data_IF_538893120293
#
_entry.id   IF_538893120293
#
_cell.length_a   1.000
_cell.length_b   1.000
_cell.length_c   1.000
_cell.angle_alpha   90.00
_cell.angle_beta   90.00
_cell.angle_gamma   90.00
#
_symmetry.space_group_name_H-M   'P 1'
#
loop_
_entity.id
_entity.type
_entity.pdbx_description
1 polymer ?
#
# COMPACT_ATOMS: atom_id res chain seq x y z
N UNK A 1 -57.89 12.83 -25.14
CA UNK A 1 -56.63 12.28 -24.88
C UNK A 1 -55.88 13.70 -23.56
N UNK A 2 -56.49 13.12 -22.75
CA UNK A 2 -56.32 13.97 -21.65
C UNK A 2 -55.32 13.50 -20.81
N UNK A 3 -54.01 14.59 -20.84
CA UNK A 3 -52.60 14.59 -20.19
C UNK A 3 -52.53 14.97 -18.76
N UNK A 4 -52.98 13.77 -17.51
CA UNK A 4 -53.48 13.89 -16.75
C UNK A 4 -51.74 14.09 -15.58
N UNK A 5 -51.36 15.23 -15.75
CA UNK A 5 -49.69 15.63 -14.60
C UNK A 5 -50.36 15.10 -13.39
N UNK A 6 -49.48 13.87 -12.94
CA UNK A 6 -49.75 13.54 -11.25
C UNK A 6 -49.00 14.53 -10.59
N UNK A 7 -49.29 15.16 -9.22
CA UNK A 7 -48.98 16.29 -8.80
C UNK A 7 -47.81 15.09 -7.85
N UNK A 8 -46.49 15.72 -7.94
CA UNK A 8 -45.17 15.61 -7.21
C UNK A 8 -45.56 15.90 -6.13
N UNK A 9 -46.66 16.29 -4.89
CA UNK A 9 -47.00 16.85 -3.87
C UNK A 9 -46.76 15.62 -3.00
N UNK A 10 -47.71 14.59 -2.61
CA UNK A 10 -47.30 13.64 -1.85
C UNK A 10 -45.96 13.13 -1.51
N UNK A 11 -44.60 13.28 -2.59
CA UNK A 11 -43.52 12.82 -2.24
C UNK A 11 -42.61 13.61 -1.61
N UNK A 12 -43.13 15.52 -1.38
CA UNK A 12 -42.67 16.78 -0.89
C UNK A 12 -43.06 16.46 0.62
N UNK A 13 -44.56 16.20 0.84
CA UNK A 13 -44.97 16.27 1.80
C UNK A 13 -44.94 14.71 3.10
N UNK A 14 -43.84 13.41 1.94
CA UNK A 14 -43.60 12.66 2.39
C UNK A 14 -42.15 12.55 3.11
N UNK A 15 -41.43 13.43 2.47
CA UNK A 15 -40.17 13.98 2.84
C UNK A 15 -39.98 14.92 4.16
N UNK A 16 -41.35 15.67 4.33
CA UNK A 16 -40.88 16.99 5.16
C UNK A 16 -41.59 15.80 6.23
N UNK A 17 -42.52 14.95 6.52
CA UNK A 17 -42.62 14.42 7.62
C UNK A 17 -41.66 13.28 7.81
N UNK A 18 -40.81 12.73 7.28
CA UNK A 18 -39.51 11.82 7.62
C UNK A 18 -38.58 12.87 8.92
N UNK A 19 -38.37 12.07 10.28
CA UNK A 19 -37.95 12.60 11.13
C UNK A 19 -36.40 13.23 10.84
N UNK A 20 -36.02 14.25 10.89
CA UNK A 20 -35.20 14.89 10.26
C UNK A 20 -33.14 13.78 11.23
N UNK A 21 -33.83 12.86 11.93
CA UNK A 21 -32.58 11.88 12.55
C UNK A 21 -32.70 10.75 11.81
N UNK A 22 -33.96 10.40 10.67
CA UNK A 22 -33.73 9.43 9.78
C UNK A 22 -33.05 9.31 8.08
N UNK A 23 -33.18 10.90 8.18
CA UNK A 23 -32.58 11.40 6.36
C UNK A 23 -31.02 11.56 6.80
N UNK A 24 -30.82 12.12 8.70
CA UNK A 24 -29.17 11.84 8.81
C UNK A 24 -28.61 10.65 8.47
N UNK A 25 -29.46 9.69 9.48
CA UNK A 25 -29.08 8.30 9.57
C UNK A 25 -28.68 7.67 7.92
N UNK A 26 -29.78 7.92 7.33
CA UNK A 26 -29.69 7.30 5.90
C UNK A 26 -28.57 7.82 5.39
N UNK A 27 -28.32 9.12 4.79
CA UNK A 27 -27.25 9.49 4.87
C UNK A 27 -25.76 9.01 5.06
N UNK A 28 -25.85 8.74 6.38
CA UNK A 28 -24.67 8.66 6.79
C UNK A 28 -24.44 6.99 6.57
N UNK A 29 -25.37 6.01 6.91
CA UNK A 29 -25.14 4.79 6.08
C UNK A 29 -24.39 5.41 4.42
N UNK A 30 -25.46 5.58 3.81
CA UNK A 30 -24.76 5.72 2.41
C UNK A 30 -23.26 5.90 2.75
N UNK A 31 -23.18 7.10 2.77
CA UNK A 31 -21.51 7.55 3.03
C UNK A 31 -20.74 6.59 3.34
N UNK A 32 -20.94 5.57 4.44
CA UNK A 32 -20.46 4.68 4.98
C UNK A 32 -20.35 3.71 4.37
N UNK A 33 -21.36 3.14 3.53
CA UNK A 33 -21.15 2.40 2.76
C UNK A 33 -19.84 2.56 1.56
N UNK A 34 -20.43 3.51 0.47
CA UNK A 34 -19.47 4.43 -0.51
C UNK A 34 -17.77 4.35 0.36
N UNK A 35 -17.27 4.80 1.64
CA UNK A 35 -16.45 4.71 1.87
C UNK A 35 -15.78 3.26 2.11
N UNK A 36 -16.90 2.66 2.37
CA UNK A 36 -16.04 0.56 2.93
C UNK A 36 -15.93 -0.05 1.20
N UNK A 37 -16.65 0.39 0.17
CA UNK A 37 -16.64 0.23 -1.05
C UNK A 37 -14.82 0.79 -2.01
N UNK A 38 -15.00 2.16 -1.33
CA UNK A 38 -13.57 2.64 -1.56
C UNK A 38 -12.33 2.27 -0.80
N UNK A 39 -12.15 1.69 0.17
CA UNK A 39 -11.59 0.66 1.30
C UNK A 39 -11.65 -0.76 0.46
N UNK A 40 -12.56 -1.10 -0.08
CA UNK A 40 -12.66 -2.49 -0.72
C UNK A 40 -11.68 -2.64 -1.90
N UNK A 41 -11.86 -1.68 -2.84
CA UNK A 41 -11.05 -1.37 -4.29
C UNK A 41 -9.62 -0.84 -3.84
N UNK A 42 -9.42 0.19 -2.62
CA UNK A 42 -7.83 0.27 -2.55
C UNK A 42 -7.30 -0.99 -1.71
N UNK A 43 -7.83 -1.85 -1.05
CA UNK A 43 -7.24 -2.92 -0.54
C UNK A 43 -6.80 -3.69 -1.82
N UNK A 44 -7.85 -4.02 -3.07
CA UNK A 44 -7.32 -4.87 -4.09
C UNK A 44 -6.42 -4.48 -5.18
N UNK A 45 -6.44 -3.08 -5.43
CA UNK A 45 -5.44 -2.47 -6.17
C UNK A 45 -4.45 -2.79 -5.06
N UNK A 46 -3.91 -2.48 -3.77
CA UNK A 46 -2.86 -2.82 -3.04
C UNK A 46 -2.57 -3.99 -3.30
N UNK A 47 -3.13 -4.97 -3.04
CA UNK A 47 -3.14 -6.37 -3.35
C UNK A 47 -2.31 -6.50 -4.62
N UNK A 48 -2.89 -6.21 -5.71
CA UNK A 48 -2.49 -6.45 -7.31
C UNK A 48 -0.98 -5.84 -7.49
N UNK A 49 -0.64 -4.86 -6.65
CA UNK A 49 0.47 -4.07 -6.98
C UNK A 49 1.58 -4.84 -6.06
N UNK A 50 1.08 -5.87 -5.26
CA UNK A 50 2.25 -6.27 -4.40
C UNK A 50 2.05 -7.95 -4.92
N UNK A 51 1.41 -8.55 -5.67
CA UNK A 51 1.29 -9.43 -6.28
C UNK A 51 2.04 -9.05 -7.61
N UNK A 52 2.07 -8.59 -8.36
CA UNK A 52 2.93 -7.48 -9.71
C UNK A 52 4.44 -7.94 -9.37
N UNK A 53 4.71 -6.68 -8.21
CA UNK A 53 6.45 -6.77 -7.50
C UNK A 53 6.91 -8.22 -7.35
N UNK A 54 6.12 -9.08 -7.23
CA UNK A 54 6.93 -10.19 -6.34
C UNK A 54 6.83 -11.05 -7.91
N UNK A 55 6.01 -11.18 -8.80
CA UNK A 55 5.74 -11.67 -10.16
C UNK A 55 7.27 -11.18 -11.06
N UNK A 56 7.20 -9.85 -11.28
CA UNK A 56 8.50 -9.18 -12.00
C UNK A 56 9.80 -9.08 -11.62
N UNK A 57 10.31 -9.29 -9.76
CA UNK A 57 11.20 -9.17 -8.97
C UNK A 57 11.55 -10.91 -9.56
N UNK A 58 10.96 -11.82 -9.41
CA UNK A 58 10.89 -12.92 -10.17
C UNK A 58 11.04 -13.48 -10.89
N UNK A 59 10.63 -12.93 -12.26
CA UNK A 59 11.06 -12.56 -13.63
C UNK A 59 12.46 -12.33 -14.01
N UNK A 60 12.73 -11.16 -12.93
CA UNK A 60 14.07 -10.52 -13.32
C UNK A 60 15.25 -10.64 -12.52
N UNK A 61 15.01 -11.69 -11.20
CA UNK A 61 16.06 -12.59 -11.18
C UNK A 61 16.40 -14.35 -12.09
N UNK A 62 15.03 -14.42 -11.89
CA UNK A 62 15.55 -15.33 -13.06
C UNK A 62 16.10 -15.17 -14.51
N UNK A 63 15.39 -14.48 -14.86
CA UNK A 63 16.34 -13.39 -16.41
C UNK A 63 17.93 -13.63 -16.11
N UNK A 64 18.42 -13.11 -14.71
CA UNK A 64 19.83 -12.66 -14.54
C UNK A 64 20.64 -14.39 -14.20
N UNK A 65 19.66 -15.20 -13.35
CA UNK A 65 20.34 -16.70 -12.92
C UNK A 65 20.60 -17.09 -14.54
N UNK A 66 19.95 -16.70 -15.79
CA UNK A 66 20.18 -17.44 -17.32
C UNK A 66 21.17 -17.20 -17.52
N UNK A 67 21.89 -15.96 -17.12
CA UNK A 67 23.42 -16.45 -17.75
C UNK A 67 24.65 -15.27 -16.98
N UNK A 68 25.61 -15.16 -16.87
CA UNK A 68 26.48 -14.06 -15.98
C UNK A 68 26.69 -13.10 -15.96
N UNK A 69 26.63 -13.08 -17.59
CA UNK A 69 26.70 -11.29 -17.96
C UNK A 69 25.47 -10.53 -17.83
N UNK A 70 24.52 -11.24 -17.33
CA UNK A 70 22.65 -10.82 -17.17
C UNK A 70 22.65 -10.29 -15.57
N UNK A 71 23.98 -10.36 -14.64
CA UNK A 71 23.66 -9.92 -13.51
C UNK A 71 23.82 -8.43 -13.58
N UNK A 72 24.00 -7.70 -14.34
CA UNK A 72 23.85 -6.11 -13.91
C UNK A 72 22.61 -5.60 -13.84
N UNK A 73 21.84 -6.79 -14.71
CA UNK A 73 20.20 -6.16 -14.82
C UNK A 73 19.50 -6.25 -13.30
N UNK A 74 19.90 -7.09 -12.30
CA UNK A 74 20.05 -7.20 -11.13
C UNK A 74 19.43 -5.75 -10.41
N UNK A 75 20.28 -4.74 -10.64
CA UNK A 75 20.31 -3.59 -10.24
C UNK A 75 18.99 -2.63 -10.50
N UNK A 76 17.96 -3.00 -11.72
CA UNK A 76 16.80 -2.59 -11.59
C UNK A 76 16.14 -2.55 -10.40
N UNK A 77 16.03 -3.88 -9.79
CA UNK A 77 15.54 -4.44 -8.79
C UNK A 77 15.40 -2.86 -7.55
N UNK A 78 16.14 -2.70 -6.83
CA UNK A 78 16.13 -1.45 -5.77
C UNK A 78 14.74 -0.70 -5.85
N UNK A 79 15.32 0.03 -7.27
CA UNK A 79 14.93 1.10 -8.07
C UNK A 79 13.12 1.29 -8.08
N UNK A 80 12.84 -0.18 -8.66
CA UNK A 80 11.25 -0.66 -9.02
C UNK A 80 11.16 -0.69 -7.97
N UNK A 81 11.56 -1.65 -6.91
CA UNK A 81 10.80 -2.22 -5.49
C UNK A 81 10.70 -0.74 -4.93
N UNK A 82 11.36 0.40 -5.19
CA UNK A 82 11.50 1.57 -4.01
C UNK A 82 9.87 2.21 -4.57
N UNK A 83 9.92 2.14 -6.14
CA UNK A 83 8.28 2.70 -6.47
C UNK A 83 6.88 2.25 -6.06
N UNK A 84 6.97 0.68 -6.18
CA UNK A 84 6.27 -0.26 -6.14
C UNK A 84 6.25 0.11 -4.35
N UNK A 85 6.75 0.34 -3.61
CA UNK A 85 6.94 0.53 -2.07
C UNK A 85 6.14 1.65 -1.91
N UNK A 86 6.34 2.99 -2.10
CA UNK A 86 5.84 4.35 -2.23
C UNK A 86 4.31 4.12 -2.78
N UNK A 87 3.99 3.69 -3.79
CA UNK A 87 3.09 3.53 -3.97
C UNK A 87 1.85 2.64 -3.50
N UNK A 88 2.50 1.65 -2.78
CA UNK A 88 1.94 0.62 -1.75
C UNK A 88 1.44 1.52 -0.22
N UNK A 89 2.56 2.16 0.03
CA UNK A 89 2.22 2.92 1.35
C UNK A 89 0.96 4.11 0.99
N UNK A 90 0.87 4.55 -0.26
CA UNK A 90 0.01 5.90 -0.55
C UNK A 90 -1.21 4.75 -0.23
N UNK A 91 -1.36 3.91 -1.03
CA UNK A 91 -2.82 3.00 -0.55
C UNK A 91 -3.31 2.99 0.77
N UNK A 92 -2.48 2.34 1.56
CA UNK A 92 -2.05 2.11 2.65
C UNK A 92 -2.58 3.03 3.47
N UNK A 93 -1.93 4.45 3.20
CA UNK A 93 -2.33 5.44 3.77
C UNK A 93 -3.67 6.02 3.89
N UNK A 94 -4.32 5.81 2.54
CA UNK A 94 -5.29 6.41 2.18
C UNK A 94 -6.36 5.60 3.01
N UNK A 95 -6.39 4.22 2.92
CA UNK A 95 -7.38 3.49 3.78
C UNK A 95 -7.46 3.68 5.36
N UNK A 96 -5.97 4.35 5.74
CA UNK A 96 -5.87 4.55 7.05
C UNK A 96 -6.80 5.67 7.44
N UNK A 97 -6.63 6.27 6.95
CA UNK A 97 -7.48 7.79 6.60
C UNK A 97 -9.12 7.29 6.90
N UNK A 98 -9.27 6.46 5.70
CA UNK A 98 -10.68 6.58 5.39
C UNK A 98 -10.89 5.93 6.88
N UNK A 99 -10.30 4.43 7.17
CA UNK A 99 -10.77 3.94 8.78
C UNK A 99 -10.89 5.01 9.61
N UNK A 100 -9.90 6.30 9.81
CA UNK A 100 -10.12 6.94 10.75
C UNK A 100 -11.46 7.49 10.83
N UNK A 101 -11.50 8.33 9.55
CA UNK A 101 -12.74 9.15 9.42
C UNK A 101 -14.28 8.16 9.58
N UNK A 102 -14.10 7.05 9.37
CA UNK A 102 -15.58 5.89 9.78
C UNK A 102 -15.93 6.18 10.88
N UNK A 103 -14.22 5.75 11.64
CA UNK A 103 -14.19 5.56 13.50
C UNK A 103 -14.64 6.84 14.40
N UNK A 104 -14.09 7.93 13.95
CA UNK A 104 -13.83 8.94 14.36
C UNK A 104 -15.48 9.96 14.27
N UNK A 105 -16.18 9.95 13.11
CA UNK A 105 -16.62 10.86 12.71
C UNK A 105 -18.02 10.11 12.14
N UNK A 106 -18.26 8.71 11.77
CA UNK A 106 -19.49 7.73 11.33
C UNK A 106 -20.22 7.40 12.35
N UNK A 107 -19.16 6.44 13.40
CA UNK A 107 -19.29 5.61 13.92
C UNK A 107 -20.02 6.17 15.46
N UNK A 108 -19.95 7.66 15.46
CA UNK A 108 -20.97 8.16 16.82
C UNK A 108 -22.09 8.86 15.98
N UNK A 109 -22.02 8.57 14.42
CA UNK A 109 -23.85 8.74 13.75
C UNK A 109 -24.43 7.96 13.72
N UNK A 110 -23.81 6.92 13.68
CA UNK A 110 -24.03 5.22 13.47
C UNK A 110 -24.45 4.16 14.39
N UNK A 111 -25.12 3.97 15.88
CA UNK A 111 -24.79 3.60 16.33
C UNK A 111 -25.47 2.23 16.20
N UNK A 112 -24.75 0.73 16.37
CA UNK A 112 -24.11 -0.01 15.93
C UNK A 112 -23.25 -0.78 15.25
N UNK A 113 -22.57 0.27 14.37
CA UNK A 113 -21.77 -0.49 13.80
C UNK A 113 -19.85 -0.23 14.45
N UNK A 114 -20.00 -1.44 15.13
CA UNK A 114 -18.64 -1.93 15.71
C UNK A 114 -17.71 -2.42 15.30
N UNK A 115 -17.71 -2.75 13.52
CA UNK A 115 -16.87 -3.45 13.13
C UNK A 115 -15.33 -2.44 13.49
N UNK A 116 -14.95 -1.35 13.27
CA UNK A 116 -13.54 -0.59 13.58
C UNK A 116 -13.54 -1.32 14.88
N UNK A 117 -13.88 -0.98 16.16
CA UNK A 117 -13.78 -1.41 17.54
C UNK A 117 -13.10 -3.45 17.81
N UNK A 118 -14.27 -3.54 17.21
CA UNK A 118 -13.59 -5.35 16.92
C UNK A 118 -12.62 -5.53 15.87
N UNK A 119 -12.48 -5.30 14.95
CA UNK A 119 -11.11 -5.11 14.42
C UNK A 119 -10.00 -4.75 14.95
N UNK A 120 -10.16 -3.84 15.90
CA UNK A 120 -8.87 -3.39 17.06
C UNK A 120 -8.57 -4.25 18.01
N UNK A 121 -9.88 -4.75 18.57
CA UNK A 121 -9.65 -5.92 19.61
C UNK A 121 -9.21 -7.29 18.84
N UNK A 122 -9.09 -7.80 17.55
CA UNK A 122 -8.30 -8.55 17.23
C UNK A 122 -7.18 -8.80 17.55
N UNK A 123 -5.81 -9.58 18.00
CA UNK A 123 -4.84 -9.57 17.97
C UNK A 123 -4.12 -9.86 16.56
N UNK A 124 -4.00 -8.98 15.75
CA UNK A 124 -3.92 -8.77 14.75
C UNK A 124 -1.66 -9.24 14.50
N UNK A 125 -1.39 -9.44 15.45
CA UNK A 125 0.13 -9.70 15.39
C UNK A 125 1.34 -10.44 16.74
N UNK A 126 2.10 -11.52 15.68
CA UNK A 126 2.06 -12.06 17.09
C UNK A 126 3.50 -11.52 17.57
N UNK A 127 3.91 -10.49 19.22
CA UNK A 127 5.01 -9.90 19.37
C UNK A 127 6.29 -10.59 19.17
N UNK A 128 7.32 -10.07 19.14
CA UNK A 128 8.47 -9.97 18.55
C UNK A 128 8.34 -10.42 17.20
N UNK A 129 7.85 -10.30 16.13
CA UNK A 129 7.56 -10.97 14.82
C UNK A 129 8.07 -10.03 13.94
N UNK A 130 7.54 -8.65 14.57
CA UNK A 130 7.65 -7.27 13.19
C UNK A 130 8.00 -7.09 12.20
N UNK A 131 9.36 -7.97 12.18
CA UNK A 131 10.51 -7.66 11.20
C UNK A 131 9.91 -8.95 9.92
N UNK A 132 9.12 -9.43 10.41
CA UNK A 132 8.13 -10.82 9.41
C UNK A 132 7.36 -10.17 8.58
N UNK A 133 6.87 -8.99 9.09
CA UNK A 133 5.83 -8.14 8.21
C UNK A 133 5.67 -8.32 6.66
N UNK A 134 5.03 -8.93 5.91
CA UNK A 134 5.27 -9.00 4.27
C UNK A 134 5.83 -8.49 3.90
N UNK A 135 4.97 -6.81 3.94
CA UNK A 135 5.77 -6.00 3.09
C UNK A 135 7.47 -5.58 3.56
N UNK A 136 7.64 -5.47 4.78
CA UNK A 136 8.86 -5.53 4.65
C UNK A 136 10.02 -6.99 4.38
N UNK A 137 9.20 -7.84 4.08
CA UNK A 137 9.97 -9.09 3.13
C UNK A 137 9.94 -8.73 1.51
N UNK A 138 8.94 -8.49 1.61
CA UNK A 138 8.61 -8.02 -0.29
C UNK A 138 9.11 -6.83 -0.68
N UNK A 139 9.35 -5.80 -0.11
CA UNK A 139 10.20 -4.60 -0.42
C UNK A 139 11.45 -4.51 0.03
N UNK A 140 11.86 -3.92 0.96
CA UNK A 140 13.50 -3.76 1.42
C UNK A 140 14.08 -5.50 1.09
N UNK A 141 13.25 -6.33 1.66
CA UNK A 141 14.14 -7.80 1.67
C UNK A 141 13.96 -8.03 -0.10
N UNK A 142 13.68 -8.06 -1.36
CA UNK A 142 13.74 -8.38 -2.30
C UNK A 142 15.40 -7.28 -3.37
N UNK A 143 15.13 -5.58 -2.75
CA UNK A 143 15.92 -4.55 -2.76
C UNK A 143 17.48 -4.93 -2.62
N UNK A 144 17.41 -5.61 -1.07
CA UNK A 144 18.92 -6.29 -0.49
C UNK A 144 18.86 -7.41 -1.06
N UNK A 145 18.51 -8.35 -1.30
CA UNK A 145 18.54 -9.59 -1.65
C UNK A 145 19.87 -9.40 -3.49
N UNK A 146 18.69 -8.27 -4.39
CA UNK A 146 19.72 -7.70 -5.37
C UNK A 146 20.88 -7.14 -4.99
N UNK A 147 21.26 -6.11 -4.55
CA UNK A 147 22.31 -5.69 -3.27
C UNK A 147 23.42 -6.87 -3.58
N UNK A 148 22.98 -7.76 -2.70
CA UNK A 148 23.99 -8.75 -2.15
C UNK A 148 24.30 -9.43 -3.36
N UNK A 149 23.60 -10.04 -4.38
CA UNK A 149 23.58 -10.65 -5.79
C UNK A 149 24.76 -10.22 -6.38
N UNK A 150 24.93 -8.74 -6.27
CA UNK A 150 25.61 -7.76 -7.63
C UNK A 150 26.92 -7.76 -6.69
N UNK A 151 27.69 -7.86 -5.31
CA UNK A 151 28.95 -7.65 -4.95
C UNK A 151 29.71 -8.03 -5.79
N UNK A 152 29.83 -9.37 -6.02
CA UNK A 152 30.99 -10.45 -6.76
C UNK A 152 31.20 -9.06 -8.09
N UNK A 153 29.55 -8.98 -8.63
CA UNK A 153 30.42 -8.27 -10.11
C UNK A 153 30.65 -7.07 -9.66
N UNK A 154 30.51 -6.08 -8.77
CA UNK A 154 31.17 -4.70 -8.83
C UNK A 154 32.19 -5.45 -8.34
N UNK A 155 32.72 -5.97 -7.55
CA UNK A 155 34.13 -6.18 -7.34
C UNK A 155 35.21 -6.59 -8.05
N UNK A 156 34.61 -7.37 -8.94
CA UNK A 156 35.45 -7.53 -9.94
C UNK A 156 35.61 -6.45 -11.08
N UNK A 157 34.21 -5.97 -11.69
CA UNK A 157 34.92 -4.77 -12.19
C UNK A 157 35.79 -3.59 -11.48
N UNK A 158 35.87 -3.65 -10.60
CA UNK A 158 36.75 -2.60 -10.21
C UNK A 158 37.94 -3.20 -10.10
N UNK A 159 38.15 -4.22 -9.97
CA UNK A 159 39.76 -4.79 -9.92
C UNK A 159 40.06 -4.87 -11.27
N UNK A 160 39.24 -4.77 -12.52
CA UNK A 160 39.84 -4.77 -13.52
C UNK A 160 40.05 -3.42 -13.77
N UNK A 161 41.77 -3.17 -13.71
CA UNK A 161 42.35 -1.31 -13.84
C UNK A 161 42.00 -0.89 -15.62
N UNK A 162 41.31 -1.75 -16.77
CA UNK A 162 41.31 -1.19 -17.58
C UNK A 162 39.64 -0.59 -17.96
N UNK A 163 39.14 -0.75 -17.16
CA UNK A 163 37.46 -0.53 -17.01
C UNK A 163 36.73 0.66 -16.52
N UNK A 164 37.72 1.19 -16.13
CA UNK A 164 37.16 2.59 -15.08
C UNK A 164 35.65 3.29 -15.28
N UNK A 165 35.81 3.40 -16.91
CA UNK A 165 34.32 4.21 -16.61
C UNK A 165 32.84 3.27 -16.51
N UNK A 166 33.05 2.10 -17.26
CA UNK A 166 31.83 1.39 -16.78
C UNK A 166 31.90 1.05 -14.83
N UNK A 167 32.69 0.79 -14.67
CA UNK A 167 32.88 0.90 -13.28
C UNK A 167 32.62 1.52 -12.88
N UNK A 168 32.43 2.77 -12.82
CA UNK A 168 32.08 4.10 -11.97
C UNK A 168 30.39 4.24 -12.40
N UNK A 169 29.80 4.12 -13.52
CA UNK A 169 28.13 3.82 -14.00
C UNK A 169 28.10 2.55 -12.53
N UNK A 170 28.22 1.46 -13.00
CA UNK A 170 27.93 0.45 -12.04
C UNK A 170 27.91 0.87 -10.67
N UNK A 171 29.10 1.44 -10.06
CA UNK A 171 29.34 1.69 -8.37
C UNK A 171 28.11 2.84 -8.09
N UNK A 172 28.00 3.88 -9.05
CA UNK A 172 26.89 5.00 -8.71
C UNK A 172 25.53 4.48 -9.06
N UNK A 173 24.69 3.25 -10.10
CA UNK A 173 23.42 2.55 -10.11
C UNK A 173 23.80 1.79 -8.71
N UNK A 174 24.73 0.91 -8.18
CA UNK A 174 24.55 0.60 -7.08
C UNK A 174 24.00 1.20 -5.68
N UNK A 175 24.96 2.52 -5.69
CA UNK A 175 24.56 3.20 -4.66
C UNK A 175 23.45 4.01 -4.69
N UNK A 176 22.82 4.35 -5.66
CA UNK A 176 21.15 4.48 -6.07
C UNK A 176 20.43 3.54 -5.71
N UNK A 177 20.95 2.21 -5.80
CA UNK A 177 19.89 1.08 -5.00
C UNK A 177 20.06 1.25 -3.52
N UNK A 178 20.63 1.01 -3.36
CA UNK A 178 21.08 0.89 -1.75
C UNK A 178 20.17 1.85 -0.57
N UNK A 179 20.72 3.40 -1.52
CA UNK A 179 19.34 4.71 -0.82
C UNK A 179 17.81 4.40 -1.24
N UNK A 180 17.42 3.38 -1.98
CA UNK A 180 16.18 3.43 -2.84
C UNK A 180 15.59 2.44 -1.88
N UNK A 181 16.71 1.15 -1.66
CA UNK A 181 16.08 0.60 -0.26
C UNK A 181 15.78 0.82 0.94
N UNK A 182 16.68 1.31 1.16
CA UNK A 182 16.77 2.38 2.71
C UNK A 182 15.71 3.16 2.66
N UNK A 183 15.12 4.09 1.65
CA UNK A 183 14.09 4.59 1.52
C UNK A 183 12.87 4.15 1.88
N UNK A 184 12.77 2.50 0.89
CA UNK A 184 11.55 1.47 1.29
C UNK A 184 11.82 1.06 2.63
N UNK A 185 12.40 0.93 2.95
CA UNK A 185 12.36 0.49 4.50
C UNK A 185 12.41 1.35 5.31
N UNK A 186 12.70 2.71 5.43
CA UNK A 186 11.40 3.61 5.88
C UNK A 186 10.30 4.13 5.92
N UNK A 187 9.72 3.76 4.43
CA UNK A 187 8.47 4.29 4.39
C UNK A 187 7.24 2.75 5.08
N UNK A 188 7.87 1.96 4.62
CA UNK A 188 7.03 0.85 5.50
C UNK A 188 7.60 0.43 7.11
N UNK A 189 8.78 0.80 7.60
CA UNK A 189 8.86 1.41 8.84
C UNK A 189 7.59 2.32 9.62
N UNK A 190 7.37 3.49 8.62
CA UNK A 190 7.12 4.73 9.45
C UNK A 190 5.44 3.95 9.37
N UNK A 191 4.79 3.52 7.88
CA UNK A 191 3.69 3.08 7.91
C UNK A 191 2.98 2.11 8.79
N UNK A 192 4.29 0.97 9.42
CA UNK A 192 4.04 -0.23 10.04
C UNK A 192 3.51 0.85 11.57
N UNK A 193 4.37 1.52 12.10
CA UNK A 193 4.38 2.29 13.51
C UNK A 193 2.62 3.62 13.50
N UNK A 194 2.45 4.06 12.21
CA UNK A 194 1.58 4.55 12.21
C UNK A 194 0.27 3.70 12.30
N UNK A 195 0.38 2.34 12.05
CA UNK A 195 -0.74 1.93 12.09
C UNK A 195 -0.79 1.21 13.55
N UNK A 196 0.31 1.08 14.43
CA UNK A 196 0.17 0.65 15.82
C UNK A 196 0.08 1.58 17.07
N UNK A 197 0.21 3.35 16.84
CA UNK A 197 -0.27 4.22 17.38
C UNK A 197 -2.16 4.34 17.47
N UNK A 198 -2.33 4.30 16.19
CA UNK A 198 -3.86 4.22 15.96
C UNK A 198 -4.73 2.91 16.88
N UNK A 199 -4.00 2.04 17.63
CA UNK A 199 -4.16 0.42 18.11
C UNK A 199 -4.49 0.96 19.38
N UNK A 200 -3.74 2.19 19.97
CA UNK A 200 -3.45 1.89 21.36
C UNK A 200 -4.74 3.27 21.93
N UNK A 201 -4.50 4.47 20.88
CA UNK A 201 -5.67 5.43 20.99
C UNK A 201 -7.32 5.25 21.18
#
# INVERSE_FOLDING_TARGET
MDNSYLPLKPIVAFMEQLPRADLGNSQALAEFNALRQEIESRASRQYGLFALHITASGGVFGFALSATDRTAFVLILPITTYLFCARYVMEDNAIRTIGLYLRDDIGDRLPGLRWEQWRQSQPGHLPGMDWAHPSLVAFPGIALAALIWTIPTILSTLRTAQQALPATGLLLMWMIGVTAMATSFLLVRRSIRAWRELRIS
#
